data_IF_506431285710
#
_entry.id   IF_506431285710
#
_cell.length_a   1.000
_cell.length_b   1.000
_cell.length_c   1.000
_cell.angle_alpha   90.00
_cell.angle_beta   90.00
_cell.angle_gamma   90.00
#
_symmetry.space_group_name_H-M   'P 1'
#
loop_
_entity.id
_entity.type
_entity.pdbx_description
1 polymer ?
#
# COMPACT_ATOMS: atom_id res chain seq x y z
N UNK A 1 -16.95 -26.51 18.03
CA UNK A 1 -16.75 -25.66 16.75
C UNK A 1 -17.63 -24.64 16.65
N UNK A 2 -17.50 -23.21 17.13
CA UNK A 2 -18.71 -21.82 17.12
C UNK A 2 -18.41 -21.17 15.42
N UNK A 3 -19.49 -21.72 15.08
CA UNK A 3 -19.61 -20.94 13.68
C UNK A 3 -19.06 -19.22 13.44
N UNK A 4 -18.32 -18.68 13.70
CA UNK A 4 -18.32 -17.15 14.06
C UNK A 4 -18.49 -16.93 12.53
N UNK A 5 -19.63 -16.04 12.10
CA UNK A 5 -19.92 -15.58 11.08
C UNK A 5 -19.03 -14.18 10.74
N UNK A 6 -17.44 -13.91 10.80
CA UNK A 6 -16.68 -12.81 10.79
C UNK A 6 -16.54 -12.48 9.46
N UNK A 7 -17.43 -11.54 9.26
CA UNK A 7 -17.63 -10.60 7.95
C UNK A 7 -16.52 -9.54 8.07
N UNK A 8 -15.79 -9.11 7.27
CA UNK A 8 -14.92 -8.28 7.10
C UNK A 8 -15.82 -7.16 5.92
N UNK A 9 -15.46 -5.76 6.59
CA UNK A 9 -16.20 -4.62 5.32
C UNK A 9 -14.88 -3.87 5.68
N UNK A 10 -14.19 -2.95 4.68
CA UNK A 10 -13.34 -2.05 4.47
C UNK A 10 -14.47 -0.86 4.67
N UNK A 11 -13.85 -0.05 6.00
CA UNK A 11 -14.27 1.25 6.80
C UNK A 11 -14.06 2.72 5.89
N UNK A 12 -14.62 3.61 5.73
CA UNK A 12 -14.32 5.02 5.85
C UNK A 12 -12.89 5.00 6.61
N UNK A 13 -11.96 6.12 5.96
CA UNK A 13 -11.01 6.23 6.63
C UNK A 13 -10.95 7.87 6.91
N UNK A 14 -10.53 7.87 7.98
CA UNK A 14 -10.48 9.53 8.85
C UNK A 14 -9.15 9.83 8.33
N UNK A 15 -9.41 11.40 8.08
CA UNK A 15 -8.23 12.46 7.72
C UNK A 15 -6.94 12.16 8.88
N UNK A 16 -7.08 12.18 9.58
CA UNK A 16 -5.98 12.11 10.78
C UNK A 16 -5.46 10.47 10.40
N UNK A 17 -5.91 9.73 10.08
CA UNK A 17 -5.64 8.24 9.63
C UNK A 17 -4.10 8.77 8.78
N UNK A 18 -4.76 9.34 7.78
CA UNK A 18 -4.11 10.00 6.24
C UNK A 18 -2.84 10.76 6.65
N UNK A 19 -3.02 11.92 7.48
CA UNK A 19 -2.25 12.82 8.18
C UNK A 19 -0.81 11.93 8.58
N UNK A 20 -1.08 11.29 9.67
CA UNK A 20 -0.55 10.02 10.02
C UNK A 20 0.55 9.43 9.04
N UNK A 21 -0.32 8.90 8.30
CA UNK A 21 0.46 8.10 7.24
C UNK A 21 1.57 8.88 6.84
N UNK A 22 1.20 9.89 5.90
CA UNK A 22 2.07 11.08 5.25
C UNK A 22 3.28 11.69 5.88
N UNK A 23 2.97 11.78 7.26
CA UNK A 23 4.10 12.16 7.76
C UNK A 23 5.07 11.57 8.47
N UNK A 24 4.51 9.67 7.98
CA UNK A 24 5.53 8.53 8.54
C UNK A 24 6.09 7.97 7.24
N UNK A 25 6.04 8.58 5.95
CA UNK A 25 6.83 8.26 4.70
C UNK A 25 8.09 8.23 5.38
N UNK A 26 8.54 7.76 5.05
CA UNK A 26 10.04 7.49 4.40
C UNK A 26 10.84 8.41 3.07
N UNK A 27 11.51 9.35 3.54
CA UNK A 27 11.86 10.53 2.55
C UNK A 27 12.39 9.85 1.50
N UNK A 28 13.05 8.50 1.65
CA UNK A 28 14.25 8.22 0.65
C UNK A 28 12.84 7.52 -0.73
N UNK A 29 12.00 7.08 -0.30
CA UNK A 29 10.87 6.50 -1.67
C UNK A 29 11.48 6.57 -2.58
N UNK A 30 11.45 5.89 -3.60
CA UNK A 30 11.44 6.24 -5.22
C UNK A 30 10.24 6.65 -5.60
N UNK A 31 10.34 7.43 -6.25
CA UNK A 31 8.60 7.76 -7.26
C UNK A 31 8.20 6.97 -8.04
N UNK A 32 7.10 6.95 -8.32
CA UNK A 32 6.40 6.55 -9.06
C UNK A 32 6.07 6.80 -10.89
N UNK A 33 5.64 6.18 -11.69
CA UNK A 33 5.14 6.71 -12.78
C UNK A 33 4.94 8.83 -13.13
N UNK A 34 4.45 8.91 -11.72
CA UNK A 34 3.67 10.53 -11.43
C UNK A 34 5.04 11.37 -11.09
N UNK A 35 5.81 10.57 -10.59
CA UNK A 35 7.65 11.53 -10.17
C UNK A 35 7.05 12.41 -9.19
N UNK A 36 6.24 12.00 -8.43
CA UNK A 36 5.47 12.83 -6.75
C UNK A 36 6.60 11.83 -5.98
N UNK A 37 7.66 12.45 -5.20
CA UNK A 37 8.31 11.97 -4.24
C UNK A 37 7.30 12.18 -3.19
N UNK A 38 7.91 10.90 -1.53
CA UNK A 38 7.91 10.92 -0.36
C UNK A 38 7.75 12.62 0.28
N UNK A 39 8.98 13.05 0.13
CA UNK A 39 9.71 14.34 -0.06
C UNK A 39 8.15 15.42 0.22
N UNK A 40 8.04 15.53 -1.14
CA UNK A 40 6.58 16.83 -1.69
C UNK A 40 5.40 16.53 -1.14
N UNK A 41 4.95 15.06 -0.82
CA UNK A 41 3.68 15.08 0.08
C UNK A 41 3.74 15.37 1.67
N UNK A 42 5.12 15.14 2.21
CA UNK A 42 5.15 15.44 3.25
C UNK A 42 4.81 16.94 3.39
N UNK A 43 5.74 17.75 2.99
CA UNK A 43 5.68 19.23 2.49
C UNK A 43 4.53 19.86 2.72
N UNK A 44 3.65 18.82 1.40
CA UNK A 44 1.78 19.20 1.40
C UNK A 44 0.95 18.92 2.35
N UNK A 45 1.17 17.43 3.34
CA UNK A 45 0.43 16.74 3.93
C UNK A 45 -0.60 17.37 4.71
N UNK A 46 -0.92 18.78 5.05
CA UNK A 46 -2.00 19.26 5.68
C UNK A 46 -3.04 19.34 4.28
N UNK A 47 -2.16 20.23 3.68
CA UNK A 47 -3.31 20.71 2.38
C UNK A 47 -3.88 19.67 1.47
N UNK A 48 -3.29 18.39 1.15
CA UNK A 48 -3.29 17.16 0.51
C UNK A 48 -4.62 16.06 1.36
N UNK A 49 -4.35 16.33 2.57
CA UNK A 49 -5.08 15.30 3.01
C UNK A 49 -6.54 15.38 2.94
N UNK A 50 -7.12 16.22 3.07
CA UNK A 50 -8.89 16.44 2.56
C UNK A 50 -8.88 15.69 1.42
N UNK A 51 -8.48 15.92 0.26
CA UNK A 51 -8.96 15.81 -1.12
C UNK A 51 -8.37 13.99 -1.20
N UNK A 52 -6.92 13.64 -0.59
CA UNK A 52 -6.60 12.36 -0.39
C UNK A 52 -7.99 11.52 0.06
N UNK A 53 -7.99 11.87 1.18
CA UNK A 53 -9.28 11.61 2.23
C UNK A 53 -10.17 10.84 1.40
N UNK A 54 -10.49 11.94 0.40
CA UNK A 54 -12.18 12.06 -0.51
C UNK A 54 -11.82 10.86 -1.72
N UNK A 55 -11.18 10.99 -1.99
CA UNK A 55 -10.50 9.82 -3.29
C UNK A 55 -10.02 8.64 -2.67
N UNK A 56 -9.31 8.00 -1.56
CA UNK A 56 -9.32 7.15 -0.47
C UNK A 56 -10.65 5.93 -0.42
N UNK A 57 -11.45 7.20 0.34
CA UNK A 57 -13.19 6.59 0.61
C UNK A 57 -13.89 6.76 -0.56
N UNK A 58 -13.89 7.20 -1.70
CA UNK A 58 -13.98 7.12 -2.92
C UNK A 58 -13.54 5.84 -3.38
N UNK A 59 -12.61 4.89 -3.45
CA UNK A 59 -12.27 3.98 -4.20
C UNK A 59 -12.52 2.46 -3.16
N UNK A 60 -12.70 3.01 -1.76
CA UNK A 60 -12.93 2.13 -0.94
C UNK A 60 -14.65 1.22 -1.36
N UNK A 61 -15.26 3.05 -1.51
CA UNK A 61 -16.65 3.17 -1.65
C UNK A 61 -17.46 2.19 -2.77
N UNK A 62 -16.61 2.63 -3.51
CA UNK A 62 -16.80 2.21 -5.26
C UNK A 62 -15.88 0.60 -5.47
N UNK A 63 -14.73 0.43 -4.54
CA UNK A 63 -14.43 -1.22 -4.69
C UNK A 63 -13.46 -1.15 -5.57
N UNK A 64 -13.10 0.43 -6.44
CA UNK A 64 -12.21 0.26 -7.44
C UNK A 64 -10.83 1.12 -7.11
N UNK A 65 -9.94 0.62 -7.45
CA UNK A 65 -8.51 0.90 -7.05
C UNK A 65 -8.15 1.99 -8.33
N UNK A 66 -7.89 3.28 -7.88
CA UNK A 66 -7.45 4.10 -9.07
C UNK A 66 -6.62 3.61 -9.93
N UNK A 67 -6.73 3.57 -11.65
CA UNK A 67 -5.98 3.28 -12.50
C UNK A 67 -4.69 3.92 -12.66
N UNK A 68 -4.46 5.34 -12.36
CA UNK A 68 -2.87 5.80 -12.32
C UNK A 68 -2.49 5.62 -11.29
N UNK A 69 -2.85 4.84 -10.07
CA UNK A 69 -2.26 4.42 -8.92
C UNK A 69 -1.39 2.79 -9.54
N UNK A 70 -2.41 2.22 -10.62
CA UNK A 70 -1.78 0.82 -11.02
C UNK A 70 -0.63 0.37 -11.27
N UNK A 71 -0.02 1.96 -12.29
CA UNK A 71 1.18 1.71 -13.19
C UNK A 71 2.19 1.76 -12.45
N UNK A 72 3.06 0.76 -12.63
CA UNK A 72 4.61 1.38 -12.06
C UNK A 72 5.39 1.54 -12.91
N UNK A 73 6.72 2.13 -12.52
CA UNK A 73 8.05 1.81 -13.29
C UNK A 73 8.77 1.11 -13.16
N UNK A 74 9.11 0.26 -14.11
CA UNK A 74 9.87 -1.02 -13.57
C UNK A 74 11.12 -0.24 -13.60
N UNK A 75 12.27 -1.18 -13.03
CA UNK A 75 13.81 -0.51 -12.59
C UNK A 75 14.76 -2.10 -12.70
N UNK A 76 15.17 -2.32 -13.84
CA UNK A 76 16.46 -3.38 -12.81
C UNK A 76 17.30 -2.86 -12.32
N UNK A 77 17.56 -3.69 -11.19
CA UNK A 77 18.21 -3.76 -9.84
C UNK A 77 19.61 -5.10 -10.09
N UNK A 78 20.56 -4.59 -10.26
CA UNK A 78 21.93 -5.43 -10.23
C UNK A 78 21.66 -6.28 -9.22
N UNK A 79 21.70 -7.40 -9.24
CA UNK A 79 22.24 -8.78 -7.78
C UNK A 79 23.29 -8.97 -8.17
N UNK A 80 24.12 -9.17 -9.00
CA UNK A 80 25.77 -9.42 -8.94
C UNK A 80 26.29 -8.34 -9.88
N UNK A 81 27.85 -8.77 -9.67
CA UNK A 81 28.60 -8.19 -10.51
C UNK A 81 28.72 -7.79 -11.81
N UNK A 82 28.20 -8.89 -12.35
CA UNK A 82 28.62 -8.86 -13.77
C UNK A 82 27.55 -8.49 -14.28
N UNK A 83 27.71 -6.74 -14.99
CA UNK A 83 26.69 -6.04 -15.29
C UNK A 83 25.82 -6.41 -17.05
N UNK A 84 27.00 -7.01 -17.90
CA UNK A 84 26.42 -7.59 -19.30
C UNK A 84 25.39 -8.72 -19.09
N UNK A 85 25.52 -9.84 -18.23
CA UNK A 85 24.29 -10.54 -18.01
C UNK A 85 22.67 -10.49 -17.37
N UNK A 86 21.98 -10.08 -18.09
CA UNK A 86 20.58 -10.08 -18.01
C UNK A 86 19.99 -10.64 -17.18
N UNK A 87 20.40 -12.15 -16.41
CA UNK A 87 20.28 -12.79 -15.14
C UNK A 87 20.24 -12.37 -14.11
N UNK A 88 21.15 -11.53 -14.29
CA UNK A 88 21.63 -10.74 -13.13
C UNK A 88 21.51 -9.16 -12.57
N UNK A 89 20.13 -8.71 -12.91
CA UNK A 89 19.12 -8.10 -12.95
C UNK A 89 18.46 -8.61 -12.29
N UNK A 90 17.28 -7.90 -11.71
CA UNK A 90 15.84 -8.03 -10.65
C UNK A 90 14.94 -7.08 -11.11
N UNK A 91 13.80 -7.14 -11.48
CA UNK A 91 13.13 -6.18 -12.12
C UNK A 91 12.28 -5.64 -10.90
N UNK A 92 12.61 -4.24 -10.55
CA UNK A 92 11.60 -3.75 -8.87
C UNK A 92 10.53 -2.71 -9.82
N UNK A 93 9.32 -2.96 -9.27
CA UNK A 93 8.22 -2.26 -9.42
C UNK A 93 7.96 -1.00 -8.89
N UNK A 94 7.58 0.23 -9.08
CA UNK A 94 7.69 1.73 -8.42
C UNK A 94 6.95 2.37 -8.87
N UNK A 95 5.98 1.74 -7.66
CA UNK A 95 4.38 2.37 -7.89
C UNK A 95 4.13 3.62 -7.04
N UNK A 96 3.46 4.63 -7.33
CA UNK A 96 3.23 6.04 -7.00
C UNK A 96 3.39 6.02 -5.31
N UNK A 97 3.85 7.02 -4.88
CA UNK A 97 3.32 7.07 -3.20
C UNK A 97 1.95 7.17 -2.96
N UNK A 98 1.26 7.59 -3.42
CA UNK A 98 -0.12 7.78 -2.95
C UNK A 98 -0.56 6.01 -3.25
N UNK A 99 -0.56 5.57 -4.38
CA UNK A 99 -1.14 3.92 -3.79
C UNK A 99 -0.32 3.18 -2.77
N UNK A 100 0.79 3.56 -2.55
CA UNK A 100 1.52 2.91 -0.78
C UNK A 100 0.64 3.70 0.07
N UNK A 101 -0.09 4.81 0.30
CA UNK A 101 -0.38 5.54 1.06
C UNK A 101 -1.93 4.91 1.17
N UNK A 102 -2.99 4.59 0.08
CA UNK A 102 -4.47 3.73 0.13
C UNK A 102 -3.91 2.20 0.30
N UNK A 103 -2.65 1.19 -0.15
CA UNK A 103 -2.89 0.43 0.54
C UNK A 103 -2.36 0.39 2.01
N UNK A 104 -1.73 1.14 2.67
CA UNK A 104 -1.30 1.58 4.13
C UNK A 104 -2.88 1.39 4.86
N UNK A 105 -3.67 2.29 4.43
CA UNK A 105 -4.93 2.57 5.14
C UNK A 105 -5.59 1.08 4.72
N UNK A 106 -5.77 0.39 3.68
CA UNK A 106 -6.59 -1.02 3.69
C UNK A 106 -5.92 -1.81 4.54
N UNK A 107 -4.15 -1.99 4.78
CA UNK A 107 -3.21 -3.16 5.68
C UNK A 107 -3.84 -2.99 6.99
N UNK A 108 -4.18 -1.46 7.69
CA UNK A 108 -4.29 -1.27 9.05
C UNK A 108 -5.85 -1.75 9.45
N UNK A 109 -6.79 -1.68 8.55
CA UNK A 109 -7.76 -2.19 8.83
C UNK A 109 -8.16 -3.82 8.70
N UNK A 110 -7.17 -3.88 7.88
CA UNK A 110 -7.22 -5.76 8.14
C UNK A 110 -6.33 -6.27 9.27
N UNK A 111 -5.17 -5.90 9.28
CA UNK A 111 -4.68 -6.11 10.75
C UNK A 111 -5.32 -5.88 12.13
N UNK A 112 -6.39 -4.80 12.27
CA UNK A 112 -6.87 -4.29 13.41
C UNK A 112 -7.99 -5.37 13.28
N UNK A 113 -8.60 -6.06 12.40
CA UNK A 113 -9.80 -7.26 12.15
C UNK A 113 -9.24 -8.29 12.59
N UNK A 114 -7.99 -8.14 11.91
CA UNK A 114 -7.37 -10.31 12.54
C UNK A 114 -6.53 -9.81 13.84
N UNK A 115 -6.70 -8.77 14.49
CA UNK A 115 -6.09 -9.18 15.96
C UNK A 115 -7.41 -8.61 16.88
N UNK A 116 -8.54 -8.23 16.46
CA UNK A 116 -10.21 -8.19 17.35
C UNK A 116 -10.63 -9.40 16.63
N UNK A 117 -10.42 -10.32 16.04
CA UNK A 117 -10.79 -11.43 16.08
C UNK A 117 -9.96 -12.66 16.16
N UNK A 118 -8.83 -12.28 17.08
CA UNK A 118 -8.20 -12.82 17.13
C UNK A 118 -7.46 -14.13 16.18
N UNK A 119 -7.35 -14.29 14.82
CA UNK A 119 -7.55 -15.02 13.95
C UNK A 119 -5.47 -14.88 13.80
N UNK A 120 -4.97 -13.71 14.30
CA UNK A 120 -3.41 -13.78 14.13
C UNK A 120 -2.68 -15.01 15.04
N UNK A 121 -2.33 -15.93 14.90
CA UNK A 121 -1.23 -17.09 15.49
C UNK A 121 0.33 -16.60 15.99
N UNK A 122 -0.06 -16.36 16.98
CA UNK A 122 1.45 -15.86 18.02
C UNK A 122 2.81 -16.17 17.58
N UNK A 123 2.96 -17.30 16.20
CA UNK A 123 4.35 -17.62 15.92
C UNK A 123 3.91 -16.56 14.61
N UNK A 124 3.08 -15.97 14.15
CA UNK A 124 2.86 -14.60 12.65
C UNK A 124 3.36 -13.29 13.90
N UNK A 125 4.26 -13.31 14.50
CA UNK A 125 4.68 -11.67 14.73
C UNK A 125 5.83 -11.26 13.70
N UNK A 126 5.87 -11.97 12.82
CA UNK A 126 6.45 -11.05 11.36
C UNK A 126 5.42 -11.61 10.10
N UNK A 127 4.30 -11.08 10.69
CA UNK A 127 3.62 -10.73 9.40
C UNK A 127 4.12 -9.45 8.71
N UNK A 128 5.10 -9.26 7.84
CA UNK A 128 6.37 -8.37 7.46
C UNK A 128 5.35 -7.61 6.87
N UNK A 129 5.35 -6.22 6.80
CA UNK A 129 4.89 -5.18 6.01
C UNK A 129 4.03 -5.45 4.66
N UNK A 130 5.71 -6.23 3.75
CA UNK A 130 5.61 -6.71 2.68
C UNK A 130 4.70 -7.94 2.55
N UNK A 131 4.40 -8.83 3.12
CA UNK A 131 3.57 -10.01 2.82
C UNK A 131 2.34 -9.57 2.54
N UNK A 132 1.61 -8.81 3.50
CA UNK A 132 0.35 -8.09 2.94
C UNK A 132 0.07 -7.31 2.00
N UNK A 133 1.58 -6.62 1.67
CA UNK A 133 1.12 -5.87 0.53
C UNK A 133 1.78 -6.60 -0.91
N UNK A 134 1.92 -7.64 -0.86
CA UNK A 134 2.01 -8.21 -1.94
C UNK A 134 0.57 -9.32 -1.81
N UNK A 135 0.29 -9.69 -1.35
CA UNK A 135 -1.19 -10.42 -1.56
C UNK A 135 -2.47 -9.54 -1.74
N UNK A 136 -2.52 -8.08 -1.19
CA UNK A 136 -3.54 -7.31 -1.90
C UNK A 136 -3.07 -6.96 -3.51
N UNK A 137 -1.89 -6.21 -3.95
CA UNK A 137 -1.14 -6.55 -5.07
C UNK A 137 -1.60 -7.69 -5.97
N UNK A 138 -1.87 -8.81 -5.56
CA UNK A 138 -2.16 -10.10 -6.45
C UNK A 138 -3.64 -10.30 -6.67
N UNK A 139 -4.87 -9.22 -5.80
CA UNK A 139 -5.76 -9.24 -5.91
C UNK A 139 -6.33 -8.50 -6.34
N UNK A 140 -5.67 -7.49 -6.80
CA UNK A 140 -6.12 -6.46 -7.48
C UNK A 140 -5.49 -6.36 -8.69
N UNK A 141 -4.54 -7.55 -9.14
CA UNK A 141 -4.58 -7.93 -10.91
C UNK A 141 -5.22 -8.82 -11.24
N UNK A 142 -6.18 -9.81 -10.36
CA UNK A 142 -6.71 -10.87 -10.75
C UNK A 142 -8.43 -10.54 -11.27
N UNK A 143 -8.71 -9.50 -10.43
CA UNK A 143 -10.02 -8.76 -10.92
C UNK A 143 -10.43 -7.99 -11.74
N UNK A 144 -9.27 -7.24 -12.36
CA UNK A 144 -9.32 -6.24 -13.51
C UNK A 144 -9.71 -6.98 -14.56
#
# INVERSE_FOLDING_TARGET
>A
MQNRNCSFSLKSVHPDTILKILSNLKGTSSCGTDDIGANVLKLIKTEITPVLTHIINLSISSQTFPQAWKLAKVIPLLKKKEVLLAKNYRPVSLLPVLSKVLERCIFIQIIDYLEENHLLHPSHHGLDQNIAQQALLFRCLTHG
#
